data_IF_864674322743
#
_entry.id   IF_864674322743
#
_cell.length_a   1.000
_cell.length_b   1.000
_cell.length_c   1.000
_cell.angle_alpha   90.00
_cell.angle_beta   90.00
_cell.angle_gamma   90.00
#
_symmetry.space_group_name_H-M   'P 1'
#
loop_
_entity.id
_entity.type
_entity.pdbx_description
1 polymer ?
#
# COMPACT_ATOMS: atom_id res chain seq x y z
N UNK A 1 -2.83 -29.03 16.38
CA UNK A 1 -1.80 -29.48 16.28
C UNK A 1 -2.19 -31.01 17.04
N UNK A 2 -1.38 -31.91 15.86
CA UNK A 2 -1.77 -33.64 16.41
C UNK A 2 -0.39 -33.73 16.71
N UNK A 3 -0.09 -34.50 18.07
CA UNK A 3 0.79 -34.81 18.42
C UNK A 3 1.43 -36.81 18.75
N UNK A 4 2.07 -37.11 17.19
CA UNK A 4 2.32 -38.17 16.78
C UNK A 4 3.41 -39.04 17.51
N UNK A 5 2.66 -39.87 18.96
CA UNK A 5 3.26 -40.59 19.82
C UNK A 5 3.59 -41.97 19.08
N UNK A 6 5.19 -42.11 19.17
CA UNK A 6 5.74 -43.09 18.07
C UNK A 6 5.89 -44.15 18.79
N UNK A 7 5.78 -44.06 20.59
CA UNK A 7 5.65 -45.19 21.26
C UNK A 7 5.16 -46.21 21.34
N UNK A 8 5.34 -47.24 21.66
CA UNK A 8 3.76 -48.46 22.16
C UNK A 8 3.65 -48.23 23.76
N UNK A 9 3.99 -47.10 24.21
CA UNK A 9 3.67 -46.74 25.24
C UNK A 9 2.49 -45.73 25.50
N UNK A 10 0.92 -45.96 25.65
CA UNK A 10 0.11 -44.76 26.01
C UNK A 10 0.34 -44.46 27.58
N UNK A 11 1.27 -42.90 26.90
CA UNK A 11 0.89 -41.97 28.01
C UNK A 11 -0.25 -41.20 28.03
N UNK A 12 -0.69 -40.58 28.91
CA UNK A 12 -1.86 -39.48 29.04
C UNK A 12 -1.32 -38.69 30.22
N UNK A 13 -1.31 -37.74 29.62
CA UNK A 13 -0.85 -36.19 30.07
C UNK A 13 -1.85 -35.69 30.89
N UNK A 14 -2.24 -35.14 31.85
CA UNK A 14 -2.81 -33.97 32.46
C UNK A 14 -2.94 -32.72 32.10
N UNK A 15 -3.48 -32.07 31.97
CA UNK A 15 -3.40 -30.48 31.76
C UNK A 15 -2.29 -29.85 32.36
N UNK A 16 -1.10 -29.28 31.44
CA UNK A 16 0.35 -28.88 31.23
C UNK A 16 0.39 -27.60 30.74
N UNK A 17 1.10 -26.73 31.68
CA UNK A 17 1.92 -25.39 31.44
C UNK A 17 2.89 -25.31 30.57
N UNK A 18 2.83 -25.11 29.73
CA UNK A 18 4.18 -24.48 28.59
C UNK A 18 4.50 -23.18 28.84
N UNK A 19 5.62 -22.40 28.85
CA UNK A 19 6.37 -21.30 28.08
C UNK A 19 6.55 -21.52 27.36
N UNK A 20 6.21 -20.46 26.27
CA UNK A 20 6.64 -20.22 25.02
C UNK A 20 7.91 -19.36 24.93
N UNK A 21 8.58 -19.95 24.43
CA UNK A 21 10.08 -19.53 24.17
C UNK A 21 10.33 -19.41 22.84
N UNK A 22 10.73 -17.91 22.27
CA UNK A 22 11.70 -17.49 20.78
C UNK A 22 12.34 -16.42 20.88
N UNK A 23 13.78 -16.85 20.25
CA UNK A 23 14.74 -16.29 20.06
C UNK A 23 15.18 -16.10 22.01
N UNK A 24 15.25 -17.32 22.60
CA UNK A 24 15.73 -16.72 24.01
C UNK A 24 14.32 -16.25 24.95
N UNK A 25 13.31 -15.35 24.40
CA UNK A 25 12.39 -14.87 24.93
C UNK A 25 11.27 -15.15 25.58
N UNK A 26 10.88 -15.47 26.81
CA UNK A 26 9.23 -16.16 27.30
C UNK A 26 8.09 -14.69 26.31
N UNK A 27 7.87 -15.29 25.15
CA UNK A 27 6.83 -14.31 24.95
C UNK A 27 5.80 -14.91 25.16
N UNK A 28 4.95 -16.11 26.24
CA UNK A 28 3.67 -16.51 25.94
C UNK A 28 3.92 -17.10 26.80
N UNK A 29 2.36 -17.85 27.35
CA UNK A 29 2.19 -19.07 28.12
C UNK A 29 1.14 -19.75 27.45
N UNK A 30 1.05 -21.07 27.69
CA UNK A 30 0.16 -21.76 27.31
C UNK A 30 -0.21 -23.00 28.49
N UNK A 31 -2.06 -23.27 28.74
CA UNK A 31 -2.19 -24.53 28.73
C UNK A 31 -3.30 -25.14 27.66
N UNK A 32 -2.48 -26.36 28.11
CA UNK A 32 -2.93 -27.41 27.15
C UNK A 32 -3.96 -28.41 27.95
N UNK A 33 -4.69 -28.67 27.28
CA UNK A 33 -5.98 -30.27 27.71
C UNK A 33 -5.75 -31.07 26.89
N UNK A 34 -5.91 -32.13 27.34
CA UNK A 34 -5.14 -33.18 26.51
C UNK A 34 -6.67 -34.24 25.90
N UNK A 35 -6.72 -34.95 25.05
CA UNK A 35 -8.21 -35.51 24.95
C UNK A 35 -7.73 -36.49 24.23
N UNK A 36 -7.83 -38.04 25.29
CA UNK A 36 -7.21 -39.35 25.01
C UNK A 36 -7.64 -39.86 23.91
N UNK A 37 -8.91 -39.52 22.71
CA UNK A 37 -9.04 -40.10 21.67
C UNK A 37 -8.26 -40.15 20.76
N UNK A 38 -7.13 -38.74 20.42
CA UNK A 38 -6.37 -38.26 19.11
C UNK A 38 -5.23 -37.99 19.51
N UNK A 39 -4.51 -37.73 20.31
CA UNK A 39 -3.43 -36.96 20.80
C UNK A 39 -3.21 -35.92 20.24
N UNK A 40 -4.72 -34.84 20.08
CA UNK A 40 -4.75 -33.66 19.61
C UNK A 40 -4.35 -32.81 20.82
N UNK A 41 -4.04 -31.82 20.84
CA UNK A 41 -2.95 -30.53 21.85
C UNK A 41 -3.96 -29.31 21.56
N UNK A 42 -4.99 -29.29 22.41
CA UNK A 42 -5.71 -27.99 22.34
C UNK A 42 -5.24 -26.80 23.19
N UNK A 43 -4.85 -25.87 22.78
CA UNK A 43 -3.98 -24.51 23.26
C UNK A 43 -4.48 -23.34 23.72
N UNK A 44 -4.62 -23.01 24.92
CA UNK A 44 -5.33 -21.63 24.94
C UNK A 44 -4.62 -20.49 25.58
N UNK A 45 -4.28 -19.31 25.06
CA UNK A 45 -2.68 -19.16 25.05
C UNK A 45 -3.10 -17.40 25.62
N UNK A 46 -2.10 -16.77 25.88
CA UNK A 46 -1.90 -15.35 26.58
C UNK A 46 -0.88 -15.70 25.91
N UNK A 47 -0.43 -14.25 25.22
CA UNK A 47 1.19 -13.57 24.58
C UNK A 47 0.73 -12.53 26.26
N UNK A 48 2.41 -12.80 26.51
CA UNK A 48 2.23 -11.63 27.80
C UNK A 48 3.35 -10.42 27.42
N UNK A 49 2.55 -9.26 27.93
CA UNK A 49 2.99 -7.91 27.62
C UNK A 49 4.01 -7.34 27.86
N UNK A 50 4.90 -6.86 27.33
CA UNK A 50 6.21 -6.32 27.54
C UNK A 50 6.56 -5.01 27.47
N UNK A 51 7.49 -4.94 28.17
CA UNK A 51 8.12 -3.02 27.84
C UNK A 51 9.61 -3.76 27.88
N UNK A 52 10.14 -4.59 27.38
CA UNK A 52 11.71 -5.10 27.07
C UNK A 52 11.74 -4.85 25.94
N UNK A 53 12.99 -4.06 25.32
CA UNK A 53 13.20 -4.30 24.07
C UNK A 53 13.42 -5.47 23.54
N UNK A 54 14.16 -6.93 23.47
CA UNK A 54 14.46 -7.82 23.45
C UNK A 54 13.47 -8.78 23.00
N UNK A 55 12.05 -8.35 23.69
CA UNK A 55 10.88 -9.05 24.03
C UNK A 55 10.20 -9.08 22.63
N UNK A 56 10.13 -7.93 22.72
CA UNK A 56 9.20 -6.92 21.88
C UNK A 56 9.60 -7.64 20.42
N UNK A 57 11.41 -7.07 20.21
CA UNK A 57 11.69 -7.66 19.32
C UNK A 57 11.52 -9.15 18.86
N UNK A 58 11.44 -9.88 19.59
CA UNK A 58 11.23 -11.58 19.34
C UNK A 58 9.52 -11.62 19.36
N UNK A 59 8.53 -10.69 19.69
CA UNK A 59 7.31 -10.84 19.20
C UNK A 59 7.10 -10.39 17.91
N UNK A 60 7.65 -8.70 17.77
CA UNK A 60 7.89 -8.48 16.37
C UNK A 60 8.24 -9.64 15.62
N UNK A 61 9.24 -9.99 15.39
CA UNK A 61 10.14 -11.31 14.34
C UNK A 61 9.05 -12.64 14.36
N UNK A 62 8.22 -12.67 15.32
CA UNK A 62 7.53 -13.76 15.48
C UNK A 62 6.00 -13.74 14.54
N UNK A 63 5.56 -12.55 14.56
CA UNK A 63 4.71 -11.91 14.16
C UNK A 63 5.00 -11.45 12.23
N UNK A 64 5.96 -10.91 12.09
CA UNK A 64 6.30 -10.87 10.76
C UNK A 64 7.00 -11.73 9.71
N UNK A 65 7.10 -13.37 10.72
CA UNK A 65 7.31 -14.42 10.11
C UNK A 65 5.96 -15.00 9.70
N UNK A 66 5.03 -14.67 10.67
CA UNK A 66 3.47 -15.27 10.31
C UNK A 66 2.78 -15.08 9.19
N UNK A 67 2.93 -13.44 9.20
CA UNK A 67 2.80 -12.41 8.05
C UNK A 67 3.64 -12.60 6.87
N UNK A 68 4.37 -12.72 6.43
CA UNK A 68 5.73 -13.56 5.59
C UNK A 68 5.23 -14.37 5.04
N UNK A 69 4.77 -15.82 5.83
CA UNK A 69 4.28 -17.06 5.81
C UNK A 69 5.78 -17.57 6.07
N UNK A 70 7.09 -17.42 6.22
CA UNK A 70 8.22 -17.51 6.66
C UNK A 70 7.60 -18.74 7.93
N UNK A 71 8.44 -19.64 8.33
CA UNK A 71 8.44 -21.19 9.43
C UNK A 71 8.62 -20.30 10.42
N UNK A 72 7.90 -20.41 11.65
CA UNK A 72 8.24 -20.16 12.85
C UNK A 72 8.07 -21.22 13.76
N UNK A 73 9.19 -21.03 14.52
CA UNK A 73 9.75 -22.29 15.32
C UNK A 73 9.58 -21.76 16.69
N UNK A 74 8.90 -22.37 17.81
CA UNK A 74 8.94 -22.36 18.86
C UNK A 74 9.15 -23.17 20.08
N UNK A 75 9.97 -23.47 21.11
CA UNK A 75 10.53 -24.11 21.64
C UNK A 75 9.69 -23.97 23.26
N UNK A 76 8.52 -24.96 23.52
CA UNK A 76 7.74 -25.17 24.87
C UNK A 76 8.41 -25.52 25.49
N UNK A 77 8.51 -24.72 26.92
CA UNK A 77 9.39 -25.66 27.98
C UNK A 77 8.26 -25.63 28.79
N UNK A 78 8.25 -26.62 29.51
CA UNK A 78 7.23 -27.66 30.52
C UNK A 78 7.57 -26.58 31.63
N UNK A 79 6.66 -26.18 32.50
CA UNK A 79 7.00 -25.15 33.91
C UNK A 79 7.29 -26.32 35.51
N UNK A 80 6.11 -27.38 35.26
CA UNK A 80 5.92 -28.44 36.59
C UNK A 80 5.81 -29.48 35.84
N UNK A 81 6.53 -30.08 35.35
CA UNK A 81 6.86 -31.48 34.93
C UNK A 81 7.40 -32.16 36.21
N UNK A 82 6.92 -32.83 37.22
CA UNK A 82 7.43 -34.06 38.31
C UNK A 82 8.45 -34.52 37.09
N UNK A 83 7.94 -35.05 36.05
CA UNK A 83 8.82 -35.84 35.13
C UNK A 83 9.79 -35.42 34.60
N UNK A 84 11.22 -35.73 34.01
CA UNK A 84 11.83 -35.05 33.69
C UNK A 84 12.44 -35.45 32.53
N UNK A 85 11.58 -36.34 31.75
CA UNK A 85 11.33 -36.85 30.38
C UNK A 85 10.87 -35.98 29.32
N UNK A 86 9.73 -34.65 29.67
CA UNK A 86 8.64 -34.14 28.71
C UNK A 86 9.60 -32.88 29.80
N UNK A 87 10.33 -32.01 29.38
CA UNK A 87 11.35 -31.04 29.87
C UNK A 87 11.12 -29.74 28.76
N UNK A 88 10.71 -30.44 27.50
CA UNK A 88 10.90 -28.71 26.01
C UNK A 88 9.95 -29.83 25.22
N UNK A 89 9.35 -28.72 24.37
CA UNK A 89 8.35 -29.34 22.81
C UNK A 89 8.80 -28.41 22.07
N UNK A 90 9.64 -29.17 20.74
CA UNK A 90 9.60 -27.95 19.45
C UNK A 90 8.07 -27.81 18.76
N UNK A 91 7.33 -26.60 18.71
CA UNK A 91 6.65 -26.45 18.14
C UNK A 91 6.80 -25.61 16.98
N UNK A 92 6.25 -26.14 15.58
CA UNK A 92 6.55 -25.61 14.26
C UNK A 92 5.15 -25.10 14.06
N UNK A 93 5.29 -24.13 13.56
CA UNK A 93 4.08 -23.42 12.34
C UNK A 93 4.62 -23.40 11.19
N UNK A 94 4.12 -24.20 10.51
CA UNK A 94 4.56 -24.78 9.11
C UNK A 94 3.70 -23.63 7.98
N UNK A 95 4.35 -23.07 6.68
CA UNK A 95 3.46 -22.77 6.13
C UNK A 95 2.25 -23.09 5.12
N UNK A 96 2.06 -24.39 5.61
CA UNK A 96 0.60 -24.63 5.61
C UNK A 96 -0.21 -24.21 6.87
N UNK A 97 0.06 -24.32 7.86
CA UNK A 97 -0.50 -23.37 9.02
C UNK A 97 -0.62 -22.26 8.90
N UNK A 98 -0.92 -21.65 7.58
CA UNK A 98 -0.80 -20.20 7.56
C UNK A 98 -2.17 -19.16 8.08
N UNK A 99 -1.83 -18.63 8.80
CA UNK A 99 -2.84 -17.49 9.13
C UNK A 99 -2.80 -16.58 8.30
N UNK A 100 -3.61 -16.55 6.74
CA UNK A 100 -4.04 -15.69 5.76
C UNK A 100 -4.15 -14.27 6.45
N UNK A 101 -2.49 -13.40 6.58
CA UNK A 101 -2.89 -12.29 6.66
C UNK A 101 -2.78 -11.63 4.86
N UNK A 102 -4.14 -11.83 4.60
CA UNK A 102 -4.22 -10.78 3.26
C UNK A 102 -4.29 -9.68 3.59
N UNK A 103 -3.72 -9.02 2.89
CA UNK A 103 -3.90 -7.49 2.58
C UNK A 103 -3.95 -7.18 1.12
N UNK A 104 -4.68 -6.17 0.66
CA UNK A 104 -4.82 -5.72 -0.09
C UNK A 104 -4.98 -4.19 -0.73
N UNK A 105 -4.06 -3.61 -1.22
CA UNK A 105 -3.75 -2.10 -1.74
C UNK A 105 -4.69 -1.57 -2.69
N UNK A 106 -5.57 -1.28 -1.81
CA UNK A 106 -6.81 -0.55 -3.25
C UNK A 106 -6.29 1.20 -3.21
N UNK A 107 -6.41 1.25 -4.22
CA UNK A 107 -5.78 2.46 -5.23
C UNK A 107 -7.20 3.44 -4.99
N UNK A 108 -7.07 4.79 -4.42
CA UNK A 108 -8.89 5.31 -4.71
C UNK A 108 -8.26 6.74 -5.80
N UNK A 109 -7.00 7.25 -5.72
CA UNK A 109 -6.48 8.19 -6.61
C UNK A 109 -5.44 8.68 -7.07
N UNK A 110 -4.46 9.21 -8.15
CA UNK A 110 -3.34 9.53 -7.86
C UNK A 110 -3.59 10.55 -8.33
N UNK A 111 -2.83 12.28 -8.04
CA UNK A 111 -2.84 13.62 -8.42
C UNK A 111 -1.41 13.93 -8.83
N UNK A 112 -1.22 14.19 -9.74
CA UNK A 112 0.06 14.74 -10.25
C UNK A 112 0.10 16.13 -10.57
N UNK A 113 0.88 16.90 -10.59
CA UNK A 113 1.33 18.26 -10.54
C UNK A 113 2.77 18.55 -10.99
N UNK A 114 2.53 19.02 -12.75
CA UNK A 114 3.59 18.89 -13.22
C UNK A 114 4.28 20.78 -12.93
N UNK A 115 5.65 20.76 -12.74
CA UNK A 115 5.75 22.13 -12.83
C UNK A 115 6.67 22.37 -13.78
N UNK A 116 6.47 22.96 -14.89
CA UNK A 116 7.80 23.47 -15.88
C UNK A 116 9.41 23.67 -15.17
N UNK A 117 9.45 24.30 -14.59
CA UNK A 117 10.68 24.23 -13.68
C UNK A 117 11.68 23.24 -13.10
N UNK A 118 10.26 22.29 -12.60
CA UNK A 118 10.66 20.76 -11.98
C UNK A 118 10.46 19.68 -13.01
N UNK A 119 10.21 19.77 -13.91
CA UNK A 119 9.48 18.53 -14.99
C UNK A 119 9.88 17.69 -15.41
N UNK A 120 10.65 16.92 -14.26
CA UNK A 120 11.46 15.23 -13.98
C UNK A 120 11.51 14.98 -12.27
N UNK A 121 10.63 16.09 -11.46
CA UNK A 121 10.34 16.00 -10.06
C UNK A 121 8.93 16.20 -9.86
N UNK A 122 7.53 15.54 -10.81
CA UNK A 122 6.50 16.03 -10.13
C UNK A 122 6.25 16.00 -8.83
N UNK A 123 5.25 16.44 -8.08
CA UNK A 123 4.78 16.19 -7.12
C UNK A 123 3.49 15.27 -7.41
N UNK A 124 3.48 14.23 -6.82
CA UNK A 124 2.20 13.10 -6.43
C UNK A 124 1.51 13.09 -5.69
N UNK A 125 0.41 13.36 -5.46
CA UNK A 125 -0.58 12.38 -4.19
C UNK A 125 -1.26 11.68 -4.08
N UNK A 126 -1.08 10.87 -3.32
CA UNK A 126 -1.26 9.10 -3.79
C UNK A 126 -2.48 9.17 -2.61
N UNK A 127 -3.89 9.05 -2.62
CA UNK A 127 -5.04 7.84 -1.97
C UNK A 127 -5.05 6.69 -2.00
N UNK A 128 -4.75 5.88 -1.46
CA UNK A 128 -4.67 4.52 -0.78
C UNK A 128 -5.67 3.52 0.44
N UNK A 129 -6.35 2.69 -0.01
CA UNK A 129 -6.59 1.91 1.33
C UNK A 129 -5.94 0.54 1.47
N UNK A 130 -5.82 0.46 2.44
CA UNK A 130 -4.77 -1.16 2.76
C UNK A 130 -5.81 -1.95 3.90
N UNK A 131 -6.66 -2.40 3.37
CA UNK A 131 -7.27 -3.28 4.01
C UNK A 131 -6.42 -4.53 4.05
N UNK A 132 -6.68 -4.94 5.68
CA UNK A 132 -5.67 -6.29 5.83
C UNK A 132 -6.85 -7.13 7.37
N UNK A 133 -6.51 -8.42 7.18
CA UNK A 133 -7.19 -9.00 7.94
C UNK A 133 -6.97 -8.97 9.02
N UNK A 134 -8.09 -8.40 10.01
CA UNK A 134 -8.09 -8.18 11.45
C UNK A 134 -7.97 -9.54 12.35
N UNK A 135 -7.31 -10.42 12.09
CA UNK A 135 -6.89 -11.77 12.72
C UNK A 135 -6.56 -11.31 14.23
N UNK A 136 -5.95 -10.20 14.03
CA UNK A 136 -4.91 -9.99 15.19
C UNK A 136 -5.56 -8.22 15.44
N UNK A 137 -5.65 -7.48 16.34
CA UNK A 137 -6.23 -6.17 16.85
C UNK A 137 -4.96 -5.31 16.77
N UNK A 138 -4.60 -5.03 15.77
CA UNK A 138 -3.24 -4.02 15.03
C UNK A 138 -4.18 -2.92 15.13
N UNK A 139 -3.31 -1.90 16.20
CA UNK A 139 -4.15 -0.27 16.10
C UNK A 139 -2.61 0.05 15.02
N UNK A 140 -3.02 0.25 13.88
CA UNK A 140 -1.63 0.89 13.28
C UNK A 140 -2.02 2.25 13.28
N UNK A 141 -0.90 2.96 13.47
CA UNK A 141 -0.84 4.39 13.68
C UNK A 141 0.05 4.88 12.78
N UNK A 142 1.22 4.51 12.40
CA UNK A 142 1.96 5.17 11.07
C UNK A 142 2.42 3.74 10.31
N UNK A 143 2.57 4.54 8.42
CA UNK A 143 3.58 3.81 7.74
C UNK A 143 4.08 4.49 7.39
N UNK A 144 5.33 3.89 6.90
CA UNK A 144 6.25 4.24 5.52
C UNK A 144 6.19 3.79 4.59
N UNK A 145 6.35 4.08 2.84
CA UNK A 145 6.42 3.75 1.70
C UNK A 145 7.75 3.60 1.19
N UNK A 146 8.10 2.69 0.58
CA UNK A 146 8.96 3.33 -0.91
C UNK A 146 8.89 2.21 -1.93
N UNK A 147 8.13 3.48 -3.29
CA UNK A 147 7.61 2.58 -4.23
C UNK A 147 8.49 3.33 -5.20
N UNK A 148 8.63 1.72 -6.35
CA UNK A 148 9.39 1.36 -7.34
C UNK A 148 8.11 1.86 -8.21
N UNK A 149 8.51 2.50 -9.52
CA UNK A 149 7.61 2.51 -10.51
C UNK A 149 7.87 1.82 -11.52
N UNK A 150 7.46 0.99 -12.83
CA UNK A 150 8.52 -0.03 -13.78
C UNK A 150 7.71 0.10 -14.82
N UNK A 151 8.19 0.84 -16.04
CA UNK A 151 7.59 0.79 -17.36
C UNK A 151 8.51 0.01 -18.34
N UNK A 152 7.77 -0.49 -19.37
CA UNK A 152 8.46 -1.90 -20.22
C UNK A 152 10.35 -2.21 -19.32
N UNK A 153 9.44 -2.99 -18.52
CA UNK A 153 10.76 -3.59 -17.96
C UNK A 153 11.56 -3.01 -16.94
N UNK A 154 11.79 -1.50 -17.31
CA UNK A 154 12.17 -0.52 -16.79
C UNK A 154 11.71 0.29 -15.95
N UNK A 155 12.70 -0.20 -14.56
CA UNK A 155 12.60 1.02 -13.49
C UNK A 155 13.24 2.74 -13.80
N UNK A 156 12.21 3.34 -13.67
CA UNK A 156 12.36 4.49 -14.11
C UNK A 156 11.86 5.33 -12.98
N UNK A 157 11.08 5.08 -12.39
CA UNK A 157 11.17 6.20 -11.00
C UNK A 157 10.67 5.79 -9.29
N UNK A 158 11.31 6.80 -8.88
CA UNK A 158 11.12 5.84 -7.13
C UNK A 158 9.94 7.17 -6.32
N UNK A 159 9.25 6.76 -5.52
CA UNK A 159 8.70 7.40 -4.29
C UNK A 159 9.35 6.98 -3.15
N UNK A 160 10.09 7.90 -2.24
CA UNK A 160 9.62 8.01 -0.71
C UNK A 160 8.82 8.68 0.12
N UNK A 161 8.39 7.78 0.66
CA UNK A 161 7.23 8.21 1.63
C UNK A 161 7.38 8.13 2.69
N UNK A 162 7.92 9.19 3.36
CA UNK A 162 8.19 8.52 5.28
C UNK A 162 7.55 8.80 6.17
N UNK A 163 7.77 8.14 7.30
CA UNK A 163 6.68 7.86 8.31
C UNK A 163 5.62 8.82 8.65
N UNK A 164 4.36 8.29 8.00
CA UNK A 164 3.35 9.00 8.43
C UNK A 164 2.26 8.72 9.24
N UNK A 165 0.96 9.66 10.29
CA UNK A 165 0.21 9.27 11.04
C UNK A 165 -0.76 8.79 10.40
N UNK A 166 -0.98 7.25 10.23
CA UNK A 166 -2.89 7.28 9.97
C UNK A 166 -3.72 6.90 10.63
N UNK A 167 -5.39 6.45 10.19
CA UNK A 167 -6.27 6.09 11.07
C UNK A 167 -6.35 4.95 10.58
N UNK A 168 -6.57 4.09 11.41
CA UNK A 168 -6.75 2.37 11.67
C UNK A 168 -8.58 2.35 11.86
N UNK A 169 -9.09 1.95 11.32
CA UNK A 169 -10.65 1.46 11.41
C UNK A 169 -11.10 -0.23 11.15
N UNK A 170 -10.42 -0.72 12.30
CA UNK A 170 -10.74 -2.75 12.27
C UNK A 170 -10.23 -3.38 10.83
N UNK A 171 -9.18 -2.79 10.72
CA UNK A 171 -8.16 -3.62 8.89
C UNK A 171 -8.54 -2.74 7.69
N UNK A 172 -8.65 -1.23 7.89
CA UNK A 172 -8.73 -0.26 7.25
C UNK A 172 -7.63 0.73 7.46
N UNK A 173 -6.83 0.99 6.79
CA UNK A 173 -6.19 2.27 6.86
C UNK A 173 -6.49 2.50 5.69
N UNK A 174 -6.63 4.19 5.80
CA UNK A 174 -6.78 4.96 5.04
C UNK A 174 -5.68 6.19 5.15
N UNK A 175 -5.48 6.22 4.07
CA UNK A 175 -3.69 7.37 3.85
C UNK A 175 -3.83 8.02 2.33
N UNK A 176 -3.41 9.36 2.35
CA UNK A 176 -2.97 10.12 1.44
C UNK A 176 -1.91 10.41 1.55
N UNK A 177 -0.91 10.45 0.80
CA UNK A 177 0.39 11.67 0.84
C UNK A 177 0.77 12.29 -0.50
N UNK A 178 1.54 12.97 0.23
CA UNK A 178 2.21 14.30 -1.19
C UNK A 178 3.70 13.63 -1.10
N UNK A 179 4.25 13.50 -2.35
CA UNK A 179 5.30 13.48 -2.46
C UNK A 179 6.08 13.72 -3.97
N UNK A 180 7.61 14.22 -3.80
CA UNK A 180 7.58 14.16 -5.41
C UNK A 180 8.22 12.89 -5.80
N UNK A 181 8.04 12.66 -6.84
CA UNK A 181 8.67 11.78 -7.92
C UNK A 181 9.97 11.87 -8.21
N UNK A 182 11.13 10.79 -7.71
CA UNK A 182 12.28 10.96 -8.23
C UNK A 182 12.71 10.20 -9.20
N UNK A 183 12.93 10.86 -10.49
CA UNK A 183 13.17 10.07 -11.95
C UNK A 183 15.11 9.32 -11.93
N UNK A 184 15.03 8.23 -11.79
CA UNK A 184 16.36 7.69 -11.64
C UNK A 184 17.52 8.05 -12.07
N UNK A 185 17.32 8.30 -13.60
CA UNK A 185 18.84 8.46 -14.14
C UNK A 185 18.02 10.00 -15.79
N UNK A 186 19.05 10.28 -16.29
CA UNK A 186 18.91 11.12 -17.26
C UNK A 186 18.00 10.02 -18.78
N UNK A 187 18.50 9.22 -18.55
CA UNK A 187 18.27 7.92 -19.42
C UNK A 187 16.51 7.52 -19.49
N UNK A 188 16.47 7.53 -18.23
CA UNK A 188 14.69 7.29 -17.99
C UNK A 188 13.91 8.88 -18.20
N UNK A 189 14.23 9.58 -18.36
CA UNK A 189 13.50 10.96 -18.72
C UNK A 189 12.36 10.89 -19.86
N UNK A 190 12.86 10.09 -20.97
CA UNK A 190 12.46 9.65 -22.05
C UNK A 190 11.27 8.39 -22.06
N UNK A 191 11.76 7.77 -20.83
CA UNK A 191 10.39 6.53 -20.32
C UNK A 191 9.35 7.66 -19.84
N UNK A 192 9.71 8.18 -19.18
CA UNK A 192 8.94 9.19 -18.62
C UNK A 192 8.02 10.09 -19.23
N UNK A 193 8.45 10.85 -19.93
CA UNK A 193 8.04 11.85 -21.44
C UNK A 193 6.84 11.39 -22.11
N UNK A 194 7.73 9.44 -22.42
CA UNK A 194 6.37 8.47 -23.21
C UNK A 194 5.49 8.46 -22.24
N UNK A 195 5.73 8.31 -21.41
CA UNK A 195 4.28 7.89 -20.12
C UNK A 195 3.58 9.16 -19.90
N UNK A 196 4.17 9.94 -19.88
CA UNK A 196 3.07 11.65 -19.48
C UNK A 196 2.50 11.92 -20.97
N UNK A 197 2.85 11.39 -22.34
CA UNK A 197 2.43 11.22 -23.58
C UNK A 197 1.30 10.91 -23.61
N UNK A 198 1.41 9.37 -23.16
CA UNK A 198 0.73 8.81 -23.37
C UNK A 198 -0.74 8.83 -22.23
N UNK A 199 -0.59 9.61 -21.60
CA UNK A 199 -1.47 9.01 -19.95
C UNK A 199 -2.06 10.72 -21.11
N UNK A 200 -1.43 11.72 -21.18
CA UNK A 200 -2.39 12.96 -22.12
C UNK A 200 -2.79 12.39 -23.49
N UNK A 201 -2.32 11.51 -24.38
CA UNK A 201 -2.60 11.24 -25.36
C UNK A 201 -3.86 10.04 -25.31
N UNK A 202 -3.98 9.97 -24.28
CA UNK A 202 -4.96 8.87 -23.74
C UNK A 202 -5.25 7.70 -24.50
N UNK A 203 -3.70 6.99 -24.52
CA UNK A 203 -3.70 5.53 -24.79
C UNK A 203 -3.54 4.78 -23.46
N UNK A 204 -3.90 3.52 -23.85
CA UNK A 204 -3.98 2.29 -22.40
C UNK A 204 -2.46 2.88 -22.03
N UNK A 205 -2.32 2.75 -20.46
CA UNK A 205 -0.58 2.40 -20.36
C UNK A 205 -0.88 1.60 -19.30
N UNK A 206 -0.02 0.58 -19.11
CA UNK A 206 0.12 -0.21 -18.04
C UNK A 206 2.02 -0.31 -17.35
N UNK A 207 1.74 0.37 -16.31
CA UNK A 207 3.11 0.06 -15.78
C UNK A 207 3.37 -0.80 -14.39
N UNK A 208 4.20 -1.21 -13.64
CA UNK A 208 3.90 -1.96 -12.53
C UNK A 208 4.53 -1.04 -11.07
N UNK A 209 4.27 -1.20 -10.44
CA UNK A 209 4.42 -0.63 -9.05
C UNK A 209 4.47 -1.95 -8.12
N UNK A 210 5.87 -1.96 -8.02
CA UNK A 210 6.68 -2.39 -6.37
C UNK A 210 6.73 -1.49 -5.37
N UNK A 211 6.95 -1.86 -4.14
CA UNK A 211 7.27 -1.41 -3.20
C UNK A 211 7.42 -2.08 -1.48
N UNK A 212 7.64 -1.28 -0.74
CA UNK A 212 8.50 -1.48 0.39
C UNK A 212 7.18 -0.68 1.10
N UNK A 213 6.47 -1.55 2.39
CA UNK A 213 5.52 -1.07 3.58
C UNK A 213 6.33 -1.14 4.46
N UNK A 214 6.76 -0.10 6.04
CA UNK A 214 7.11 -0.53 6.92
C UNK A 214 5.35 0.12 7.67
N UNK A 215 5.28 -0.33 9.22
CA UNK A 215 3.88 -0.28 9.74
C UNK A 215 4.26 -0.14 11.28
N UNK A 216 4.06 1.01 11.85
CA UNK A 216 4.33 1.03 13.24
C UNK A 216 2.59 0.58 13.69
N UNK A 217 2.59 -0.06 14.38
CA UNK A 217 1.17 -0.70 15.21
C UNK A 217 1.15 -0.57 16.75
N UNK A 218 0.53 -0.21 17.35
CA UNK A 218 -0.05 -1.05 19.31
C UNK A 218 -0.81 -2.10 19.08
N UNK A 219 0.08 -2.97 19.83
CA UNK A 219 -1.23 -4.25 20.43
C UNK A 219 -1.30 -4.10 21.72
N UNK A 220 -2.08 -5.18 22.08
CA UNK A 220 -2.26 -5.57 23.48
C UNK A 220 -0.91 -5.98 24.60
N UNK A 221 0.14 -6.57 23.36
CA UNK A 221 1.87 -6.91 24.58
C UNK A 221 2.38 -5.58 24.31
N UNK A 222 2.30 -4.62 23.51
CA UNK A 222 3.32 -3.32 23.46
C UNK A 222 3.39 -2.96 21.75
N UNK A 223 3.93 -2.14 21.22
CA UNK A 223 4.33 -1.12 20.34
C UNK A 223 5.41 -1.89 19.17
N UNK A 224 5.31 -2.67 18.53
CA UNK A 224 5.92 -3.58 17.46
C UNK A 224 6.23 -2.65 16.09
N UNK A 225 7.07 -3.08 15.64
CA UNK A 225 7.77 -2.70 14.38
C UNK A 225 7.60 -3.32 12.93
N UNK A 226 6.42 -3.71 12.23
CA UNK A 226 6.55 -4.78 10.85
C UNK A 226 7.10 -3.75 9.69
N UNK A 227 8.46 -4.00 9.56
CA UNK A 227 9.21 -3.96 8.30
C UNK A 227 9.41 -4.86 7.32
N UNK A 228 9.64 -4.27 5.91
CA UNK A 228 9.66 -4.67 4.62
C UNK A 228 8.57 -5.75 4.42
N UNK A 229 7.16 -4.85 4.77
CA UNK A 229 5.81 -5.90 3.52
C UNK A 229 6.33 -5.60 2.02
N UNK A 230 6.74 -6.26 1.49
CA UNK A 230 6.48 -6.46 0.06
C UNK A 230 5.27 -6.23 -0.81
N UNK A 231 4.97 -5.14 -1.56
CA UNK A 231 3.66 -5.86 -2.82
C UNK A 231 4.28 -5.11 -4.15
N UNK A 232 3.60 -5.65 -5.02
CA UNK A 232 3.75 -5.63 -6.03
C UNK A 232 1.96 -5.90 -6.98
N UNK A 233 1.65 -4.57 -8.24
CA UNK A 233 0.58 -4.59 -8.85
C UNK A 233 0.68 -3.76 -9.77
N UNK A 234 0.20 -4.69 -11.01
CA UNK A 234 -0.05 -3.91 -12.12
C UNK A 234 -0.90 -2.46 -12.44
N UNK A 235 -0.56 -1.15 -12.28
CA UNK A 235 -1.60 -0.36 -12.52
C UNK A 235 -1.52 0.25 -14.30
N UNK A 236 -3.04 0.00 -14.10
CA UNK A 236 -3.24 0.31 -15.48
C UNK A 236 -4.28 1.50 -15.65
N UNK A 237 -3.81 2.72 -16.81
CA UNK A 237 -4.33 3.91 -16.77
C UNK A 237 -5.10 3.54 -18.26
N UNK A 238 -6.55 2.99 -17.74
CA UNK A 238 -7.82 2.48 -19.01
C UNK A 238 -8.20 3.86 -19.34
N UNK A 239 -8.53 4.04 -20.80
CA UNK A 239 -9.03 5.25 -21.12
C UNK A 239 -10.34 4.84 -21.20
N UNK A 240 -11.16 5.37 -21.15
CA UNK A 240 -12.61 5.02 -21.31
C UNK A 240 -13.66 6.02 -21.84
N UNK A 241 -13.16 7.58 -22.38
CA UNK A 241 -13.51 8.11 -23.24
C UNK A 241 -12.82 9.61 -23.44
N UNK A 242 -12.39 10.15 -24.42
CA UNK A 242 -12.21 11.77 -24.76
C UNK A 242 -12.63 12.74 -23.63
N UNK A 243 -11.67 13.13 -22.71
CA UNK A 243 -12.17 14.58 -22.76
C UNK A 243 -12.57 15.54 -23.26
N UNK A 244 -13.97 16.19 -22.95
CA UNK A 244 -14.43 17.04 -24.23
C UNK A 244 -14.29 18.33 -23.54
N UNK A 245 -13.84 19.26 -23.61
CA UNK A 245 -13.93 20.73 -23.80
C UNK A 245 -15.25 21.50 -24.20
N UNK A 246 -16.73 21.36 -23.12
CA UNK A 246 -17.73 22.23 -23.85
C UNK A 246 -17.61 23.43 -23.73
N UNK A 247 -17.85 24.39 -24.28
CA UNK A 247 -17.88 26.03 -24.52
C UNK A 247 -19.46 26.10 -24.20
N UNK A 248 -19.88 26.67 -22.76
CA UNK A 248 -20.57 27.43 -22.49
C UNK A 248 -21.06 28.59 -23.41
N UNK A 249 -20.58 29.03 -22.89
CA UNK A 249 -20.85 30.80 -23.89
C UNK A 249 -19.04 31.27 -24.43
N UNK A 250 -19.24 32.10 -25.77
CA UNK A 250 -18.39 33.24 -26.31
C UNK A 250 -18.53 34.56 -26.05
N UNK A 251 -18.01 35.33 -26.22
CA UNK A 251 -18.47 36.77 -26.18
C UNK A 251 -17.26 37.59 -27.05
N UNK A 252 -17.39 38.10 -27.79
CA UNK A 252 -16.49 39.23 -28.57
C UNK A 252 -16.12 40.38 -27.77
N UNK A 253 -15.13 40.44 -27.06
CA UNK A 253 -14.69 41.55 -26.36
C UNK A 253 -14.06 42.88 -27.21
N UNK A 254 -13.60 42.16 -28.10
CA UNK A 254 -12.65 43.79 -29.15
C UNK A 254 -12.69 43.03 -30.82
N UNK A 255 -12.90 43.96 -31.30
CA UNK A 255 -13.20 43.74 -32.93
C UNK A 255 -12.32 44.90 -33.42
N UNK A 256 -11.24 44.96 -34.47
CA UNK A 256 -10.82 45.78 -34.93
C UNK A 256 -10.41 45.02 -36.38
N UNK A 257 -9.95 46.21 -37.19
CA UNK A 257 -9.24 45.81 -38.69
C UNK A 257 -8.59 44.51 -38.90
N UNK A 258 -7.68 44.17 -37.60
CA UNK A 258 -6.34 43.42 -37.67
C UNK A 258 -6.88 41.87 -36.82
N UNK A 259 -7.77 41.90 -35.86
CA UNK A 259 -8.16 41.11 -34.96
C UNK A 259 -9.89 41.35 -34.43
N UNK A 260 -10.02 39.75 -33.87
CA UNK A 260 -11.07 39.60 -33.25
C UNK A 260 -11.11 38.75 -31.77
N UNK A 261 -11.32 39.44 -30.50
CA UNK A 261 -10.57 38.80 -29.29
C UNK A 261 -12.09 38.36 -29.18
N UNK A 262 -11.89 37.24 -28.23
CA UNK A 262 -13.12 36.74 -28.32
C UNK A 262 -12.58 36.29 -25.89
N UNK A 263 -13.93 36.19 -25.81
CA UNK A 263 -13.50 35.39 -24.02
C UNK A 263 -14.54 34.30 -24.46
N UNK A 264 -14.09 33.05 -23.71
CA UNK A 264 -14.75 31.88 -24.36
C UNK A 264 -14.92 31.49 -22.43
N UNK A 265 -16.03 31.28 -21.96
CA UNK A 265 -16.20 30.34 -20.67
C UNK A 265 -16.34 28.64 -21.59
N UNK A 266 -15.56 27.92 -21.16
CA UNK A 266 -15.85 26.30 -20.99
C UNK A 266 -15.55 25.47 -20.11
N UNK A 267 -16.29 24.30 -20.39
CA UNK A 267 -15.99 23.50 -19.12
C UNK A 267 -14.77 22.02 -19.83
N UNK A 268 -13.92 21.75 -19.15
CA UNK A 268 -13.09 20.26 -19.14
C UNK A 268 -13.92 19.06 -18.98
N UNK A 269 -14.26 18.15 -19.55
CA UNK A 269 -14.82 16.82 -18.56
C UNK A 269 -13.89 16.34 -18.69
N UNK A 270 -13.07 16.05 -17.52
CA UNK A 270 -12.51 14.90 -17.35
C UNK A 270 -12.94 13.53 -17.03
N UNK A 271 -12.38 12.61 -17.92
CA UNK A 271 -13.60 11.10 -17.67
C UNK A 271 -12.23 10.44 -16.94
N UNK A 272 -11.32 11.11 -16.01
CA UNK A 272 -9.96 10.22 -16.12
C UNK A 272 -10.36 10.10 -14.48
N UNK A 273 -9.39 8.79 -13.68
CA UNK A 273 -9.79 9.01 -12.27
C UNK A 273 -8.56 9.45 -11.76
N UNK A 274 -8.00 10.85 -11.95
CA UNK A 274 -7.05 11.30 -11.83
C UNK A 274 -6.55 12.70 -11.79
N UNK A 275 -6.12 13.74 -11.29
CA UNK A 275 -5.81 15.36 -11.57
C UNK A 275 -4.85 15.61 -12.48
N UNK A 276 -4.73 16.41 -12.76
CA UNK A 276 -3.71 16.94 -13.35
C UNK A 276 -3.96 18.17 -13.08
N UNK A 277 -2.36 18.71 -12.58
CA UNK A 277 -2.19 20.87 -12.39
C UNK A 277 -0.91 20.92 -12.97
N UNK A 278 -1.11 21.37 -14.12
CA UNK A 278 -0.04 22.41 -14.78
C UNK A 278 0.19 23.70 -14.01
N UNK A 279 1.11 24.25 -13.17
CA UNK A 279 1.38 25.69 -12.93
C UNK A 279 2.21 26.58 -14.06
N UNK A 280 1.29 26.19 -15.14
CA UNK A 280 1.52 27.25 -16.00
C UNK A 280 0.14 27.22 -16.81
N UNK A 281 -0.05 28.19 -17.95
CA UNK A 281 -0.42 28.36 -19.12
C UNK A 281 -0.57 27.18 -20.15
N UNK A 282 -1.29 27.05 -20.76
CA UNK A 282 -1.38 25.85 -21.48
C UNK A 282 -2.13 26.67 -22.74
N UNK A 283 -1.75 26.56 -24.01
CA UNK A 283 -1.77 27.35 -25.27
C UNK A 283 -2.51 26.10 -26.41
N UNK A 284 -3.57 26.11 -26.79
CA UNK A 284 -4.08 25.63 -27.71
C UNK A 284 -4.49 26.19 -29.00
N UNK A 285 -4.00 25.58 -30.45
CA UNK A 285 -4.44 26.19 -31.69
C UNK A 285 -5.93 25.52 -31.68
N UNK A 286 -6.82 27.01 -31.76
CA UNK A 286 -8.13 26.39 -32.29
C UNK A 286 -8.06 26.48 -34.09
N UNK A 287 -8.87 25.08 -34.39
CA UNK A 287 -8.60 24.71 -35.91
C UNK A 287 -10.05 24.92 -36.18
N UNK A 288 -9.86 25.03 -37.43
CA UNK A 288 -11.43 24.86 -38.32
C UNK A 288 -11.57 23.40 -38.59
N UNK A 289 -12.70 23.30 -39.23
CA UNK A 289 -13.27 21.99 -39.78
C UNK A 289 -12.04 21.43 -41.04
N UNK A 290 -11.35 21.97 -41.82
CA UNK A 290 -10.64 22.33 -42.76
C UNK A 290 -8.99 22.17 -42.16
N UNK A 291 -8.98 22.35 -40.77
CA UNK A 291 -7.63 21.97 -39.84
C UNK A 291 -6.75 23.09 -40.02
N UNK A 292 -7.30 24.64 -40.32
CA UNK A 292 -6.69 25.79 -40.23
C UNK A 292 -6.72 26.52 -39.49
N UNK A 293 -6.05 26.52 -38.49
CA UNK A 293 -5.95 27.67 -37.43
C UNK A 293 -6.45 29.16 -37.50
N UNK A 294 -6.91 29.15 -37.17
CA UNK A 294 -7.67 30.22 -36.82
C UNK A 294 -7.89 31.22 -35.32
N UNK A 295 -7.64 30.66 -34.21
CA UNK A 295 -7.51 31.07 -33.15
C UNK A 295 -6.21 31.31 -32.19
N UNK A 296 -5.38 31.66 -31.33
CA UNK A 296 -5.14 30.71 -30.33
C UNK A 296 -5.88 30.83 -28.91
N UNK A 297 -5.67 29.90 -27.80
CA UNK A 297 -6.94 29.94 -26.91
C UNK A 297 -5.95 29.15 -25.90
N UNK A 298 -5.75 30.53 -24.71
CA UNK A 298 -4.82 30.79 -23.47
C UNK A 298 -5.58 29.66 -22.74
N UNK A 299 -5.29 29.03 -21.72
CA UNK A 299 -6.16 28.41 -19.87
C UNK A 299 -4.84 28.55 -19.27
N UNK A 300 -5.32 29.32 -18.69
CA UNK A 300 -4.41 30.15 -17.65
C UNK A 300 -4.12 28.86 -16.27
N UNK A 301 -3.16 28.73 -15.55
CA UNK A 301 -2.78 27.44 -14.54
C UNK A 301 -3.76 26.46 -14.85
N UNK A 302 -3.32 25.76 -15.95
CA UNK A 302 -4.38 24.62 -16.37
C UNK A 302 -4.71 23.23 -15.44
N UNK A 303 -5.77 23.25 -14.98
CA UNK A 303 -5.77 22.43 -13.66
C UNK A 303 -7.44 21.52 -14.46
N UNK A 304 -6.95 20.53 -14.47
CA UNK A 304 -8.17 18.79 -14.67
C UNK A 304 -8.42 18.16 -13.33
N UNK A 305 -9.26 18.49 -13.13
CA UNK A 305 -9.88 17.79 -12.14
C UNK A 305 -10.53 16.67 -12.20
N UNK A 306 -10.34 15.70 -11.38
CA UNK A 306 -10.66 13.67 -11.13
C UNK A 306 -12.44 13.93 -11.50
N UNK A 307 -12.94 12.67 -12.26
CA UNK A 307 -14.22 12.41 -12.59
C UNK A 307 -15.25 12.76 -11.29
N UNK A 308 -14.67 12.47 -10.36
CA UNK A 308 -15.67 12.73 -8.70
C UNK A 308 -15.49 13.60 -8.37
N UNK A 309 -15.31 14.91 -8.88
CA UNK A 309 -15.09 16.72 -7.97
C UNK A 309 -16.08 17.69 -8.77
N UNK A 310 -17.20 16.57 -9.42
CA UNK A 310 -18.28 17.92 -10.79
C UNK A 310 -19.45 17.33 -11.08
N UNK A 311 -19.48 16.33 -9.84
CA UNK A 311 -21.11 15.90 -9.48
C UNK A 311 -21.19 16.18 -8.16
N UNK A 312 -22.28 17.52 -7.56
CA UNK A 312 -23.23 17.29 -6.90
C UNK A 312 -24.05 18.53 -7.85
#
# INVERSE_FOLDING_TARGET
MNITNTSQIKVELNNMSFDIKYMNQIIGKVFSSFSNNNNTLSFNERLLPSNTKEKLDAITNAFFKILSGEELKFTFEARTSSDSWLSSLNVIITKETKINFNYEFIERGWNFKLDPNEQYSPEISLQHEIKYSNLFPLGIYKISCKIILIYKESQFATLNIPYTTVSDSLGTIESNFTTKLEILTEDFKDSFNELVKKIFTLEDVVFTVKGELNVKAKTPVGDINMEKIQFNFDKNFKYQTQPRILIKSMEIVKATRGTIEFKGLATIINSLNFEIELRSNVEFDLLSDQNIKVANMTIENFKLKRKNEDTV
#
